data_IF_813087470648
#
_entry.id   IF_813087470648
#
_cell.length_a   1.000
_cell.length_b   1.000
_cell.length_c   1.000
_cell.angle_alpha   90.00
_cell.angle_beta   90.00
_cell.angle_gamma   90.00
#
_symmetry.space_group_name_H-M   'P 1'
#
loop_
_entity.id
_entity.type
_entity.pdbx_description
1 polymer ?
#
# COMPACT_ATOMS: atom_id res chain seq x y z
N UNK A 1 -10.37 -7.91 4.40
CA UNK A 1 -9.24 -7.26 4.39
C UNK A 1 -8.20 -7.79 3.33
N UNK A 2 -7.28 -6.49 2.90
CA UNK A 2 -6.32 -7.22 2.17
C UNK A 2 -6.61 -7.25 0.64
N UNK A 3 -8.07 -6.77 -0.18
CA UNK A 3 -8.24 -6.60 -1.08
C UNK A 3 -7.23 -6.12 -2.19
N UNK A 4 -7.04 -4.76 -1.92
CA UNK A 4 -6.03 -4.37 -3.32
C UNK A 4 -4.62 -4.80 -2.88
N UNK A 5 -4.17 -5.50 -1.40
CA UNK A 5 -2.67 -6.39 -1.71
C UNK A 5 -2.81 -7.24 -2.43
N UNK A 6 -4.23 -8.31 -2.21
CA UNK A 6 -3.71 -9.33 -2.92
C UNK A 6 -4.32 -9.31 -4.70
N UNK A 7 -4.89 -8.14 -5.08
CA UNK A 7 -4.99 -7.85 -6.37
C UNK A 7 -3.64 -7.20 -6.80
N UNK A 8 -2.90 -6.78 -5.87
CA UNK A 8 -1.46 -5.88 -6.40
C UNK A 8 -0.55 -6.92 -6.90
N UNK A 9 -0.74 -8.32 -5.96
CA UNK A 9 0.11 -9.39 -6.09
C UNK A 9 -0.21 -10.65 -7.61
N UNK A 10 -1.18 -9.65 -8.27
CA UNK A 10 -1.73 -10.97 -9.55
C UNK A 10 -0.05 -10.71 -10.01
N UNK A 11 0.09 -11.58 -10.57
CA UNK A 11 1.84 -12.26 -11.10
C UNK A 11 3.07 -12.09 -10.81
N UNK A 12 2.99 -11.58 -9.48
CA UNK A 12 3.63 -12.25 -8.68
C UNK A 12 3.69 -10.56 -7.52
N UNK A 13 3.59 -11.05 -5.85
CA UNK A 13 3.85 -10.09 -5.36
C UNK A 13 5.32 -9.57 -4.89
N UNK A 14 6.08 -8.07 -5.23
CA UNK A 14 6.82 -7.87 -5.17
C UNK A 14 6.91 -6.53 -4.05
N UNK A 15 7.79 -7.33 -2.76
CA UNK A 15 8.29 -7.25 -1.28
C UNK A 15 8.63 -5.90 -1.26
N UNK A 16 10.30 -5.90 -2.20
CA UNK A 16 11.18 -4.93 -2.08
C UNK A 16 12.12 -5.11 -3.24
N UNK A 17 13.52 -4.43 -2.83
CA UNK A 17 14.24 -4.57 -3.70
C UNK A 17 15.53 -4.82 -3.11
N UNK A 18 16.39 -5.63 -3.67
CA UNK A 18 18.09 -6.12 -3.02
C UNK A 18 19.00 -5.26 -3.45
N UNK A 19 18.84 -3.96 -3.95
CA UNK A 19 20.16 -3.17 -3.56
C UNK A 19 20.58 -2.62 -2.60
N UNK A 20 21.78 -2.25 -2.43
CA UNK A 20 22.50 -1.42 -1.36
C UNK A 20 21.91 -0.29 -0.62
N UNK A 21 21.72 -0.30 0.44
CA UNK A 21 21.18 0.59 1.20
C UNK A 21 21.01 2.23 0.05
N UNK A 22 22.31 2.37 -0.11
CA UNK A 22 22.77 3.98 -0.27
C UNK A 22 21.70 3.88 -1.88
N UNK A 23 22.00 3.03 -2.96
CA UNK A 23 20.85 3.29 -4.05
C UNK A 23 19.18 2.73 -3.77
N UNK A 24 19.15 2.53 -2.57
CA UNK A 24 17.82 2.49 -2.29
C UNK A 24 17.49 3.34 -2.05
N UNK A 25 17.95 4.50 -0.72
CA UNK A 25 17.77 5.27 -0.41
C UNK A 25 17.71 6.51 -1.81
N UNK A 26 18.13 6.42 -2.31
CA UNK A 26 18.57 7.65 -3.33
C UNK A 26 17.23 7.49 -4.34
N UNK A 27 16.37 6.79 -4.55
CA UNK A 27 15.34 6.79 -5.04
C UNK A 27 14.15 7.11 -4.55
N UNK A 28 14.36 8.03 -3.47
CA UNK A 28 13.52 8.98 -2.36
C UNK A 28 13.94 10.15 -3.10
N UNK A 29 15.05 10.46 -4.15
CA UNK A 29 15.42 11.66 -4.72
C UNK A 29 15.36 13.15 -3.24
N UNK A 30 14.59 13.91 -3.72
CA UNK A 30 14.67 15.00 -2.10
C UNK A 30 14.35 14.70 -1.01
N UNK A 31 13.07 13.74 -1.07
CA UNK A 31 12.88 13.05 0.13
C UNK A 31 13.93 12.02 1.29
N UNK A 32 14.69 12.15 0.24
CA UNK A 32 15.98 11.12 0.65
C UNK A 32 16.07 11.34 2.35
N UNK A 33 16.17 12.54 2.34
CA UNK A 33 17.05 13.04 3.86
C UNK A 33 15.87 12.64 4.94
N UNK A 34 14.16 12.91 4.79
CA UNK A 34 13.24 12.49 5.35
C UNK A 34 13.44 10.63 5.66
N UNK A 35 13.75 10.56 4.70
CA UNK A 35 13.29 9.05 4.99
C UNK A 35 14.59 7.66 5.22
N UNK A 36 15.64 8.65 4.95
CA UNK A 36 17.03 8.06 5.57
C UNK A 36 16.30 7.54 7.12
N UNK A 37 15.57 8.50 8.01
CA UNK A 37 15.87 7.71 9.82
C UNK A 37 14.41 6.63 9.55
N UNK A 38 14.06 6.75 8.85
CA UNK A 38 13.26 5.66 8.87
C UNK A 38 13.23 4.40 8.11
N UNK A 39 13.76 4.22 7.03
CA UNK A 39 14.93 2.97 6.79
C UNK A 39 15.95 2.67 7.46
N UNK A 40 16.85 3.14 8.09
CA UNK A 40 17.75 2.88 9.18
C UNK A 40 16.85 2.30 10.18
N UNK A 41 15.81 2.47 10.81
CA UNK A 41 14.97 1.56 11.79
C UNK A 41 14.50 0.57 11.14
N UNK A 42 14.30 0.19 10.07
CA UNK A 42 13.34 -0.74 9.17
C UNK A 42 13.40 -0.78 7.26
N UNK A 43 14.57 -0.98 7.26
CA UNK A 43 14.96 -1.24 5.81
C UNK A 43 14.10 -2.58 4.89
N UNK A 44 15.24 -2.66 3.62
CA UNK A 44 14.65 -3.69 3.08
C UNK A 44 15.09 -5.26 3.57
N UNK A 45 16.20 -5.49 3.78
CA UNK A 45 16.41 -6.50 5.22
C UNK A 45 16.00 -6.96 6.44
N UNK A 46 15.74 -6.03 6.88
CA UNK A 46 15.02 -5.89 7.94
C UNK A 46 13.15 -5.99 7.45
N UNK A 47 12.34 -5.80 6.30
CA UNK A 47 11.23 -6.29 5.96
C UNK A 47 11.42 -7.63 5.40
N UNK A 48 12.51 -8.32 5.05
CA UNK A 48 12.51 -9.79 4.47
C UNK A 48 12.43 -10.42 5.76
N UNK A 49 13.31 -10.40 6.39
CA UNK A 49 13.36 -10.58 7.46
C UNK A 49 11.91 -10.83 8.77
N UNK A 50 11.33 -9.72 8.87
CA UNK A 50 9.72 -9.57 9.04
C UNK A 50 8.92 -11.16 8.46
N UNK A 51 9.16 -11.19 7.10
CA UNK A 51 8.31 -11.73 6.68
C UNK A 51 8.88 -13.37 6.83
N UNK A 52 10.17 -13.82 7.13
CA UNK A 52 10.56 -14.82 7.49
C UNK A 52 9.96 -14.79 8.55
N UNK A 53 9.98 -14.71 9.57
CA UNK A 53 9.38 -14.55 11.04
C UNK A 53 7.75 -14.84 10.52
N UNK A 54 7.00 -14.61 9.68
CA UNK A 54 5.86 -15.26 9.44
C UNK A 54 5.61 -16.30 8.63
N UNK A 55 7.06 -16.86 8.51
CA UNK A 55 6.85 -18.06 8.12
C UNK A 55 7.05 -18.28 6.29
N UNK A 56 6.95 -16.78 5.83
CA UNK A 56 7.16 -17.46 4.35
C UNK A 56 7.97 -16.47 3.54
N UNK A 57 9.20 -17.62 3.14
CA UNK A 57 10.44 -17.71 2.59
C UNK A 57 10.37 -16.75 0.75
N UNK A 58 11.28 -16.49 1.27
CA UNK A 58 11.60 -15.09 -0.46
C UNK A 58 12.93 -15.39 -1.07
N UNK A 59 13.02 -14.69 -2.18
CA UNK A 59 14.19 -14.79 -3.49
C UNK A 59 13.86 -13.76 -3.96
N UNK A 60 15.32 -13.17 -4.66
CA UNK A 60 15.35 -12.27 -5.10
C UNK A 60 15.16 -12.66 -7.24
N UNK A 61 14.79 -12.04 -7.43
CA UNK A 61 14.07 -12.16 -9.10
C UNK A 61 15.76 -11.29 -9.81
N UNK A 62 15.58 -11.63 -11.25
CA UNK A 62 16.72 -11.30 -11.91
C UNK A 62 16.71 -9.67 -12.12
N UNK A 63 15.59 -9.15 -11.79
CA UNK A 63 15.72 -7.57 -11.65
C UNK A 63 15.98 -7.14 -10.03
N UNK A 64 16.53 -7.59 -9.17
CA UNK A 64 17.17 -7.57 -8.29
C UNK A 64 15.29 -6.97 -7.24
N UNK A 65 14.29 -7.64 -7.72
CA UNK A 65 13.25 -7.50 -7.30
C UNK A 65 13.05 -8.44 -6.14
N UNK A 66 12.41 -8.38 -5.12
CA UNK A 66 12.14 -9.73 -3.79
C UNK A 66 10.88 -10.09 -3.60
N UNK A 67 10.17 -11.26 -3.99
CA UNK A 67 9.46 -11.87 -3.88
C UNK A 67 9.23 -12.93 -3.23
N UNK A 68 8.00 -13.28 -2.46
CA UNK A 68 7.87 -14.70 -1.69
C UNK A 68 7.68 -15.97 -2.72
N UNK A 69 8.47 -17.22 -2.41
CA UNK A 69 8.93 -17.83 -3.22
C UNK A 69 7.42 -18.96 -4.12
N UNK A 70 6.94 -18.68 -3.34
CA UNK A 70 5.46 -19.01 -4.08
C UNK A 70 4.97 -18.48 -5.09
N UNK A 71 5.23 -16.73 -5.46
CA UNK A 71 4.80 -15.83 -5.96
C UNK A 71 3.04 -15.08 -5.74
N UNK A 72 3.10 -15.34 -4.65
CA UNK A 72 1.43 -15.26 -4.11
C UNK A 72 1.34 -14.63 -2.60
N UNK A 73 0.42 -13.77 -2.79
CA UNK A 73 0.20 -12.68 -2.04
C UNK A 73 -0.74 -13.26 -0.39
N UNK A 74 -1.48 -14.56 -1.47
CA UNK A 74 -2.42 -14.70 -0.04
C UNK A 74 -1.87 -15.93 1.11
N UNK A 75 -0.93 -16.17 0.72
CA UNK A 75 -0.14 -17.07 2.28
C UNK A 75 0.70 -16.18 3.00
N UNK A 76 0.85 -14.65 2.48
CA UNK A 76 1.72 -13.58 3.21
C UNK A 76 0.74 -12.76 3.91
N UNK A 77 -0.26 -12.74 3.04
CA UNK A 77 -1.36 -12.04 4.04
C UNK A 77 -2.42 -12.74 5.31
N UNK A 78 -2.33 -14.14 4.56
CA UNK A 78 -3.17 -15.20 6.06
C UNK A 78 -2.10 -15.19 7.10
N UNK A 79 -0.96 -15.36 7.09
CA UNK A 79 0.11 -15.40 7.91
C UNK A 79 0.16 -13.98 8.55
N UNK A 80 0.35 -13.11 8.46
CA UNK A 80 0.19 -11.55 8.90
C UNK A 80 -1.20 -11.61 9.29
N UNK A 81 -2.44 -11.48 8.99
CA UNK A 81 -3.44 -11.34 9.78
C UNK A 81 -3.60 -12.30 10.92
N UNK A 82 -3.26 -14.05 11.08
CA UNK A 82 -2.99 -14.07 12.05
C UNK A 82 -2.13 -13.28 13.23
N UNK A 83 -0.66 -13.63 13.09
CA UNK A 83 -0.21 -12.64 13.67
C UNK A 83 -0.85 -11.18 14.39
N UNK A 84 -1.48 -10.81 13.46
CA UNK A 84 -2.44 -9.43 14.00
C UNK A 84 -3.76 -9.95 15.03
N UNK A 85 -3.91 -11.21 14.47
CA UNK A 85 -5.17 -11.28 15.87
C UNK A 85 -4.64 -12.19 16.96
N UNK A 86 -3.61 -13.04 17.21
CA UNK A 86 -3.17 -13.47 18.10
C UNK A 86 -2.20 -12.41 18.74
N UNK A 87 -1.85 -11.47 18.71
CA UNK A 87 -1.34 -9.90 19.36
C UNK A 87 -2.65 -9.24 19.76
N UNK A 88 -3.85 -10.02 19.13
CA UNK A 88 -5.12 -8.79 20.09
C UNK A 88 -5.87 -8.05 19.06
N UNK A 89 -5.20 -7.52 17.87
CA UNK A 89 -5.36 -6.56 17.00
C UNK A 89 -6.71 -6.38 16.68
N UNK A 90 -7.69 -5.63 16.62
CA UNK A 90 -9.17 -5.80 15.86
C UNK A 90 -9.53 -5.57 14.90
N UNK A 91 -9.81 -6.01 13.75
CA UNK A 91 -9.83 -5.20 12.38
C UNK A 91 -11.56 -4.92 12.01
N UNK A 92 -11.52 -3.62 12.02
CA UNK A 92 -13.26 -3.78 11.76
C UNK A 92 -13.27 -3.35 9.96
N UNK A 93 -13.93 -4.55 9.69
CA UNK A 93 -14.33 -4.26 8.17
C UNK A 93 -15.43 -2.83 7.31
N UNK A 94 -15.46 -2.87 6.21
CA UNK A 94 -16.80 -2.14 6.33
C UNK A 94 -17.08 -0.86 6.93
N UNK A 95 -15.81 -0.16 8.03
CA UNK A 95 -15.55 0.54 8.33
C UNK A 95 -14.94 1.95 7.67
N UNK A 96 -15.85 3.27 7.66
CA UNK A 96 -15.36 4.09 6.52
C UNK A 96 -15.23 5.63 7.36
N UNK A 97 -13.81 5.98 7.45
CA UNK A 97 -13.35 7.11 8.20
C UNK A 97 -14.16 8.19 7.29
N UNK A 98 -14.59 9.25 8.55
CA UNK A 98 -15.38 10.23 7.61
C UNK A 98 -14.74 11.66 8.56
N UNK A 99 -13.22 11.30 8.91
CA UNK A 99 -12.77 13.13 9.79
C UNK A 99 -13.27 12.78 11.38
N UNK A 100 -13.26 14.11 11.57
CA UNK A 100 -13.66 14.47 12.72
C UNK A 100 -14.74 15.30 13.20
N UNK A 101 -15.66 14.98 14.17
CA UNK A 101 -16.83 15.95 14.69
C UNK A 101 -16.09 17.64 15.42
N UNK A 102 -16.99 18.20 15.93
CA UNK A 102 -16.34 19.19 16.51
C UNK A 102 -15.53 18.99 17.98
N UNK A 103 -16.23 17.76 18.53
CA UNK A 103 -14.80 17.67 19.73
C UNK A 103 -14.04 16.91 19.49
N UNK A 104 -13.35 16.74 18.42
CA UNK A 104 -12.29 15.92 17.80
C UNK A 104 -12.41 14.50 18.15
N UNK A 105 -13.49 13.81 18.04
CA UNK A 105 -13.78 12.35 17.74
C UNK A 105 -13.56 12.03 16.52
N UNK A 106 -12.99 10.81 16.28
CA UNK A 106 -13.20 10.36 15.22
C UNK A 106 -14.82 9.73 14.83
N UNK A 107 -14.92 9.94 13.23
CA UNK A 107 -16.73 9.93 13.29
C UNK A 107 -16.31 8.36 11.86
N UNK A 108 -17.02 7.58 12.32
CA UNK A 108 -16.28 6.53 11.40
C UNK A 108 -17.76 5.78 11.02
N UNK A 109 -18.39 5.58 9.80
CA UNK A 109 -18.98 4.64 8.86
C UNK A 109 -19.02 3.66 9.16
N UNK A 110 -20.18 2.71 9.57
CA UNK A 110 -19.93 1.53 9.83
C UNK A 110 -21.71 0.77 9.94
N UNK A 111 -21.65 -0.65 9.30
CA UNK A 111 -22.67 -1.28 8.87
C UNK A 111 -24.05 -1.15 9.99
N UNK A 112 -23.63 -0.91 11.43
CA UNK A 112 -24.59 -0.31 12.14
C UNK A 112 -24.63 1.25 12.37
N UNK A 113 -24.25 2.08 11.12
CA UNK A 113 -24.63 3.48 11.47
C UNK A 113 -23.41 4.19 11.78
N UNK A 114 -23.23 5.35 11.76
CA UNK A 114 -22.14 6.46 12.16
C UNK A 114 -21.50 6.35 13.60
N UNK A 115 -20.54 5.88 14.05
CA UNK A 115 -20.22 5.44 15.16
C UNK A 115 -18.65 7.26 15.73
N UNK A 116 -18.78 7.27 16.63
CA UNK A 116 -17.76 8.08 16.90
C UNK A 116 -17.01 7.61 17.90
N UNK A 117 -15.45 7.64 18.36
CA UNK A 117 -14.62 7.32 18.90
C UNK A 117 -13.40 8.50 19.24
N UNK A 118 -12.97 7.78 20.38
CA UNK A 118 -11.97 8.89 20.71
C UNK A 118 -10.55 8.21 21.63
N UNK A 119 -9.87 7.90 20.73
CA UNK A 119 -8.59 6.62 21.16
C UNK A 119 -7.95 7.99 21.46
N UNK A 120 -6.64 6.89 22.00
CA UNK A 120 -5.29 7.36 22.79
C UNK A 120 -4.48 7.87 21.68
N UNK A 121 -4.40 7.20 20.98
CA UNK A 121 -3.62 7.34 19.26
C UNK A 121 -4.13 7.62 17.95
N UNK A 122 -3.75 7.81 17.14
CA UNK A 122 -4.78 7.43 15.64
C UNK A 122 -3.09 7.49 14.90
N UNK A 123 -3.23 6.48 14.00
CA UNK A 123 -2.28 6.34 12.95
C UNK A 123 -3.42 6.33 11.20
N UNK A 124 -3.21 7.38 10.43
CA UNK A 124 -3.74 7.46 9.18
C UNK A 124 -2.73 6.85 7.96
N UNK A 125 -3.31 5.51 8.02
CA UNK A 125 -2.55 4.66 6.85
C UNK A 125 -3.88 4.14 5.78
N UNK A 126 -3.96 5.19 4.99
CA UNK A 126 -5.38 5.53 4.42
C UNK A 126 -4.80 5.38 3.43
N UNK A 127 -3.37 4.85 2.72
CA UNK A 127 -3.00 5.05 1.08
C UNK A 127 -3.05 5.79 0.18
N UNK A 128 -3.20 5.58 -0.81
CA UNK A 128 -3.24 6.88 -2.08
C UNK A 128 -4.82 6.93 -2.99
N UNK A 129 -5.02 7.25 -4.02
CA UNK A 129 -5.99 6.86 -4.83
C UNK A 129 -6.06 6.32 -5.95
N UNK A 130 -5.18 5.40 -6.05
CA UNK A 130 -4.93 4.47 -7.09
C UNK A 130 -5.88 3.13 -7.93
N UNK A 131 -7.07 3.16 -6.74
CA UNK A 131 -7.89 2.22 -6.72
C UNK A 131 -9.54 2.20 -6.07
N UNK A 132 -10.07 3.32 -6.62
CA UNK A 132 -11.28 3.81 -5.92
C UNK A 132 -12.22 2.77 -5.60
N UNK A 133 -12.76 1.32 -6.86
CA UNK A 133 -13.71 0.19 -6.27
C UNK A 133 -12.86 -0.84 -5.41
N UNK A 134 -11.82 -0.48 -4.92
CA UNK A 134 -11.02 -1.10 -3.74
C UNK A 134 -11.28 -0.67 -2.89
N UNK A 135 -11.67 0.50 -2.65
CA UNK A 135 -11.25 1.63 -1.27
C UNK A 135 -9.97 2.70 -0.98
N UNK A 136 -9.50 2.43 -2.19
CA UNK A 136 -8.26 3.62 -2.53
C UNK A 136 -8.37 4.49 -3.34
N UNK A 137 -9.23 5.51 -2.78
CA UNK A 137 -10.54 6.51 -3.47
C UNK A 137 -9.38 7.74 -2.87
N UNK A 138 -8.70 8.32 -2.15
CA UNK A 138 -7.85 9.77 -2.00
C UNK A 138 -9.17 10.48 -1.47
N UNK A 139 -10.19 9.84 -0.79
CA UNK A 139 -11.59 10.47 -0.08
C UNK A 139 -10.70 11.42 1.04
N UNK A 140 -9.72 10.65 1.84
CA UNK A 140 -9.23 11.42 2.82
C UNK A 140 -8.78 13.05 2.81
N UNK A 141 -8.36 13.36 1.48
CA UNK A 141 -7.41 14.59 1.26
C UNK A 141 -8.05 15.56 1.81
N UNK A 142 -9.94 15.79 1.39
CA UNK A 142 -10.66 17.05 1.58
C UNK A 142 -10.54 16.99 3.48
N UNK A 143 -10.81 15.93 4.06
CA UNK A 143 -11.11 15.29 5.45
C UNK A 143 -9.62 16.16 6.12
N UNK A 144 -8.47 15.79 5.10
CA UNK A 144 -7.08 16.81 6.52
C UNK A 144 -7.24 18.15 5.28
N UNK A 145 -7.67 18.62 4.48
CA UNK A 145 -7.31 19.69 4.27
C UNK A 145 -8.31 20.92 5.01
N UNK A 146 -9.97 20.58 5.52
CA UNK A 146 -10.46 21.40 6.45
C UNK A 146 -9.80 21.04 7.68
N UNK A 147 -8.78 20.79 8.02
CA UNK A 147 -7.85 20.61 9.44
C UNK A 147 -6.28 21.49 8.89
N UNK A 148 -6.55 21.95 7.79
CA UNK A 148 -5.13 23.23 7.60
C UNK A 148 -4.31 21.87 7.37
N UNK A 149 -4.30 20.74 7.18
CA UNK A 149 -2.87 20.17 6.41
C UNK A 149 -2.27 20.06 5.21
N UNK A 150 -1.48 20.96 4.80
CA UNK A 150 -0.58 20.85 3.70
C UNK A 150 -0.62 19.80 3.26
N UNK A 151 -1.19 19.45 1.80
CA UNK A 151 -1.38 18.35 0.98
C UNK A 151 -0.98 18.51 -0.40
N UNK A 152 0.19 17.84 -0.48
CA UNK A 152 0.63 17.57 -1.98
C UNK A 152 -0.98 16.63 -2.71
N UNK A 153 -1.03 17.01 -4.54
CA UNK A 153 -2.06 16.64 -5.03
C UNK A 153 -1.37 15.07 -5.44
N UNK A 154 -2.35 14.07 -5.18
CA UNK A 154 -1.46 12.96 -5.54
C UNK A 154 -1.91 12.88 -7.66
N UNK A 155 -0.18 12.07 -7.62
CA UNK A 155 0.14 12.35 -8.80
C UNK A 155 0.05 10.60 -9.57
N UNK A 156 0.10 10.12 -10.66
CA UNK A 156 0.10 8.54 -11.29
C UNK A 156 1.58 8.48 -11.54
N UNK A 157 1.90 7.60 -10.57
CA UNK A 157 3.22 6.66 -10.87
C UNK A 157 3.19 5.65 -11.75
N UNK A 158 2.16 5.30 -12.00
CA UNK A 158 2.22 4.02 -13.13
C UNK A 158 1.09 4.35 -13.75
N UNK A 159 0.81 4.10 -15.22
CA UNK A 159 0.11 4.72 -16.18
C UNK A 159 0.23 3.83 -17.35
N UNK A 160 -0.91 3.41 -18.26
CA UNK A 160 -0.73 3.39 -19.36
C UNK A 160 -1.33 4.29 -20.50
N UNK A 161 -1.04 4.26 -21.35
CA UNK A 161 -0.60 5.49 -22.76
C UNK A 161 -1.51 4.86 -23.60
N UNK A 162 -2.68 5.50 -23.81
CA UNK A 162 -3.17 5.95 -25.27
C UNK A 162 -2.37 6.26 -26.42
N UNK A 163 -1.84 4.91 -27.26
CA UNK A 163 -0.96 5.52 -28.41
C UNK A 163 -2.20 5.58 -29.65
N UNK A 164 -2.08 7.15 -30.39
CA UNK A 164 -2.17 6.88 -31.62
C UNK A 164 -1.62 6.04 -32.72
N UNK A 165 -2.17 5.82 -33.57
CA UNK A 165 -1.96 5.44 -34.69
C UNK A 165 -0.87 3.49 -34.77
N UNK A 166 -1.25 2.87 -33.58
CA UNK A 166 -0.78 1.82 -33.69
C UNK A 166 -0.69 0.97 -35.07
N UNK A 167 0.58 0.37 -35.31
CA UNK A 167 0.07 -0.61 -36.33
C UNK A 167 -1.00 -1.54 -36.46
N UNK A 168 -0.99 -2.00 -37.58
CA UNK A 168 -2.19 -3.39 -37.27
C UNK A 168 -2.09 -4.02 -36.96
N UNK A 169 -0.69 -4.73 -36.81
CA UNK A 169 0.33 -6.04 -36.34
C UNK A 169 0.36 -5.66 -34.69
N UNK A 170 0.49 -4.51 -34.50
CA UNK A 170 0.38 -4.27 -33.03
C UNK A 170 -0.89 -4.30 -32.15
N UNK A 171 -1.60 -3.86 -32.89
CA UNK A 171 -2.79 -3.92 -32.13
C UNK A 171 -3.97 -5.20 -32.47
N UNK A 172 -3.44 -6.08 -33.51
CA UNK A 172 -4.50 -7.34 -33.54
C UNK A 172 -3.66 -8.15 -32.47
N UNK A 173 -2.24 -8.21 -32.52
CA UNK A 173 -1.55 -9.28 -31.32
C UNK A 173 -0.94 -8.74 -29.87
N UNK A 174 -1.21 -7.28 -29.42
CA UNK A 174 -0.75 -6.93 -27.77
C UNK A 174 -1.60 -6.35 -27.61
N UNK A 175 -2.95 -5.59 -28.58
CA UNK A 175 -3.55 -4.88 -27.76
C UNK A 175 -4.54 -5.29 -26.40
N UNK A 176 -4.41 -4.91 -25.50
CA UNK A 176 -4.16 -5.12 -24.08
C UNK A 176 -3.84 -6.28 -23.26
N UNK A 177 -2.64 -6.71 -24.28
CA UNK A 177 -1.66 -7.85 -23.54
C UNK A 177 -0.39 -6.78 -22.37
N UNK A 178 0.24 -6.99 -21.85
CA UNK A 178 0.96 -6.21 -20.79
C UNK A 178 2.43 -6.42 -21.77
N UNK A 179 3.16 -5.85 -21.74
CA UNK A 179 4.61 -5.57 -22.39
C UNK A 179 5.35 -5.76 -21.23
#
# INVERSE_FOLDING_TARGET
VGRKFLLAGVGGMNITHSEAYPAFLSRYAERAPQMAPLLRAFDADALCQWIHDLGIETFVGSSGRVFPTDMKAAPLLRAWLKRLRDSGVIIHTRHRWLGWDAEGQLRIDSPDGEKRCKPDAVILALGGGSWARLGSDGAWMPLLAERNVELAPLQPSNCGFDVQGWSEVLRSKFAGAPL
#
